data_IF_343627157081
#
_entry.id   IF_343627157081
#
_cell.length_a   1.000
_cell.length_b   1.000
_cell.length_c   1.000
_cell.angle_alpha   90.00
_cell.angle_beta   90.00
_cell.angle_gamma   90.00
#
_symmetry.space_group_name_H-M   'P 1'
#
loop_
_entity.id
_entity.type
_entity.pdbx_description
1 polymer ?
#
# COMPACT_ATOMS: atom_id res chain seq x y z
N UNK A 1 -6.75 28.11 -4.23
CA UNK A 1 -5.85 26.86 -3.73
C UNK A 1 -5.32 25.86 -4.29
N UNK A 2 -4.33 25.66 -4.56
CA UNK A 2 -3.54 24.46 -5.69
C UNK A 2 -4.36 23.25 -5.12
N UNK A 3 -5.30 22.26 -5.99
CA UNK A 3 -5.83 21.42 -5.33
C UNK A 3 -4.47 20.13 -5.38
N UNK A 4 -4.35 19.04 -4.49
CA UNK A 4 -3.48 17.94 -4.58
C UNK A 4 -3.26 17.22 -5.45
N UNK A 5 -2.76 16.66 -6.46
CA UNK A 5 -2.80 16.10 -7.66
C UNK A 5 -2.28 14.58 -7.03
N UNK A 6 -3.17 13.65 -7.50
CA UNK A 6 -2.97 12.16 -7.28
C UNK A 6 -3.09 11.41 -8.39
N UNK A 7 -2.19 10.25 -8.64
CA UNK A 7 -2.58 9.29 -9.75
C UNK A 7 -2.79 8.25 -9.26
N UNK A 8 -4.25 7.70 -9.58
CA UNK A 8 -4.69 6.29 -9.20
C UNK A 8 -4.67 5.56 -9.98
N UNK A 9 -4.13 4.03 -9.73
CA UNK A 9 -4.62 2.90 -10.63
C UNK A 9 -6.06 2.72 -10.95
N UNK A 10 -5.88 2.34 -11.95
CA UNK A 10 -7.06 1.98 -12.52
C UNK A 10 -8.27 0.77 -12.16
N UNK A 11 -7.01 -0.40 -11.77
CA UNK A 11 -7.51 -1.00 -11.02
C UNK A 11 -7.89 -0.72 -9.28
N UNK A 12 -7.68 0.55 -8.70
CA UNK A 12 -8.11 0.77 -7.23
C UNK A 12 -9.95 1.60 -7.65
N UNK A 13 -10.16 1.39 -9.11
CA UNK A 13 -11.56 2.18 -8.75
C UNK A 13 -12.54 0.94 -8.20
N UNK A 14 -12.23 -0.05 -8.35
CA UNK A 14 -13.52 -0.93 -7.17
C UNK A 14 -12.92 -0.67 -5.67
N UNK A 15 -12.37 -0.02 -5.30
CA UNK A 15 -11.99 0.24 -3.46
C UNK A 15 -13.05 1.21 -3.46
N UNK A 16 -13.93 2.23 -4.22
CA UNK A 16 -14.31 3.47 -4.62
C UNK A 16 -13.46 4.52 -3.65
N UNK A 17 -12.19 4.49 -3.57
CA UNK A 17 -11.35 5.10 -2.47
C UNK A 17 -10.93 6.55 -3.61
N UNK A 18 -10.80 5.93 -5.06
CA UNK A 18 -10.57 7.00 -5.88
C UNK A 18 -11.63 8.09 -6.17
N UNK A 19 -12.87 7.82 -5.82
CA UNK A 19 -14.05 8.48 -5.96
C UNK A 19 -14.37 9.52 -4.84
N UNK A 20 -13.72 8.71 -3.54
CA UNK A 20 -13.91 9.33 -2.32
C UNK A 20 -12.69 10.57 -2.47
N UNK A 21 -11.67 10.43 -2.49
CA UNK A 21 -10.39 11.46 -2.92
C UNK A 21 -10.94 12.76 -4.00
N UNK A 22 -11.59 12.40 -5.08
CA UNK A 22 -11.99 13.29 -5.72
C UNK A 22 -12.33 14.83 -5.49
N UNK A 23 -13.01 14.44 -3.97
CA UNK A 23 -13.39 15.93 -3.09
C UNK A 23 -12.66 16.16 -2.59
N UNK A 24 -11.42 15.84 -2.18
CA UNK A 24 -10.22 16.95 -1.59
C UNK A 24 -8.99 17.19 -2.55
N UNK A 25 -9.14 16.25 -3.40
CA UNK A 25 -7.51 16.42 -5.00
C UNK A 25 -8.22 15.90 -5.82
N UNK A 26 -7.29 16.24 -7.10
CA UNK A 26 -7.44 16.42 -8.40
C UNK A 26 -6.77 14.33 -8.66
N UNK A 27 -7.94 13.77 -8.84
CA UNK A 27 -7.31 12.47 -9.12
C UNK A 27 -7.88 11.98 -10.40
N UNK A 28 -6.56 11.82 -11.07
CA UNK A 28 -6.23 11.22 -12.39
C UNK A 28 -6.27 9.70 -12.46
N UNK A 29 -6.69 8.73 -13.38
CA UNK A 29 -6.70 7.43 -13.30
C UNK A 29 -5.63 6.91 -14.58
N UNK A 30 -4.92 6.23 -14.27
CA UNK A 30 -3.60 5.71 -14.97
C UNK A 30 -3.77 4.24 -14.75
N UNK A 31 -3.28 3.43 -15.81
CA UNK A 31 -2.33 1.97 -15.45
C UNK A 31 -1.19 1.89 -14.98
N UNK A 32 -0.97 1.93 -13.79
CA UNK A 32 0.51 1.83 -13.00
C UNK A 32 1.14 0.84 -13.42
N UNK A 33 2.50 0.55 -13.40
CA UNK A 33 3.25 -0.07 -13.78
C UNK A 33 3.70 -1.22 -11.98
N UNK A 34 3.47 -0.28 -11.35
CA UNK A 34 3.80 -0.20 -9.61
C UNK A 34 3.44 0.34 -8.82
N UNK A 35 2.78 0.05 -7.79
CA UNK A 35 1.98 1.26 -6.45
C UNK A 35 0.63 1.25 -7.40
N UNK A 36 0.03 1.29 -6.33
CA UNK A 36 -1.55 1.84 -6.56
C UNK A 36 -2.18 3.49 -6.11
N UNK A 37 -1.48 4.28 -5.85
CA UNK A 37 -0.96 5.74 -5.95
C UNK A 37 -0.27 6.46 -6.26
N UNK A 38 -0.01 7.58 -6.72
CA UNK A 38 0.78 8.02 -6.96
C UNK A 38 0.75 9.84 -6.37
N UNK A 39 1.09 10.01 -5.09
CA UNK A 39 0.89 11.28 -4.53
C UNK A 39 2.32 12.29 -5.19
N UNK A 40 3.45 12.02 -5.56
CA UNK A 40 4.23 12.93 -6.17
C UNK A 40 5.78 11.85 -6.92
N UNK A 41 6.59 12.94 -7.97
CA UNK A 41 7.49 11.88 -8.12
C UNK A 41 8.15 10.72 -7.15
N UNK A 42 8.66 11.59 -6.04
CA UNK A 42 9.23 10.33 -4.64
C UNK A 42 8.51 9.59 -4.08
N UNK A 43 6.92 9.69 -4.25
CA UNK A 43 5.83 8.88 -3.36
C UNK A 43 4.77 8.28 -3.97
N UNK A 44 5.13 6.86 -3.55
CA UNK A 44 3.79 6.17 -4.00
C UNK A 44 3.35 5.19 -2.76
N UNK A 45 2.11 5.18 -3.00
CA UNK A 45 1.55 4.20 -2.03
C UNK A 45 1.32 2.62 -2.55
N UNK A 46 1.28 1.98 -1.97
CA UNK A 46 0.73 0.74 -2.35
C UNK A 46 -0.11 0.10 -0.85
N UNK A 47 -1.77 0.29 -1.66
CA UNK A 47 -2.68 -0.53 -0.79
C UNK A 47 -2.87 -1.62 -0.53
N UNK A 48 -2.74 -2.64 0.52
CA UNK A 48 -3.23 -4.01 0.57
C UNK A 48 -3.84 -4.35 2.26
N UNK A 49 -4.78 -5.10 1.44
CA UNK A 49 -5.65 -5.27 2.83
C UNK A 49 -5.05 -6.48 3.46
N UNK A 50 -4.94 -6.31 4.91
CA UNK A 50 -4.74 -7.21 5.75
C UNK A 50 -4.37 -8.93 5.66
N UNK A 51 -5.87 -9.41 4.69
CA UNK A 51 -5.56 -10.62 4.50
C UNK A 51 -4.88 -11.00 3.38
N UNK A 52 -5.02 -10.03 1.99
CA UNK A 52 -4.10 -9.78 1.11
C UNK A 52 -2.80 -10.03 1.35
N UNK A 53 -2.21 -9.46 2.68
CA UNK A 53 -0.99 -9.10 3.21
C UNK A 53 -0.55 -10.55 3.93
N UNK A 54 -1.52 -10.70 4.61
CA UNK A 54 -1.19 -12.48 5.03
C UNK A 54 -0.82 -13.24 4.42
N UNK A 55 -1.79 -13.28 2.91
CA UNK A 55 -1.58 -14.28 1.80
C UNK A 55 -0.50 -13.87 1.02
N UNK A 56 0.23 -12.97 1.02
CA UNK A 56 1.23 -12.26 0.84
C UNK A 56 2.26 -13.30 1.19
N UNK A 57 2.62 -12.54 2.15
CA UNK A 57 3.79 -13.73 3.54
C UNK A 57 3.98 -14.40 3.37
N UNK A 58 2.67 -15.64 3.58
CA UNK A 58 2.34 -17.08 3.79
C UNK A 58 2.80 -17.67 1.66
N UNK A 59 2.98 -16.55 0.98
CA UNK A 59 3.35 -17.10 -0.25
C UNK A 59 4.61 -16.77 -0.98
N UNK A 60 5.47 -15.77 0.16
CA UNK A 60 6.31 -15.15 0.04
C UNK A 60 6.76 -14.11 -0.77
N UNK A 61 5.89 -13.88 -1.64
CA UNK A 61 5.22 -12.72 -2.58
C UNK A 61 5.61 -11.23 -1.93
N UNK A 62 5.25 -11.14 -0.80
CA UNK A 62 5.30 -9.49 0.03
C UNK A 62 6.57 -9.03 -0.37
N UNK A 63 7.59 -9.68 -0.31
CA UNK A 63 9.18 -8.67 -0.19
C UNK A 63 9.30 -8.31 -1.84
N UNK A 64 8.95 -9.63 -2.69
CA UNK A 64 9.07 -8.99 -4.58
C UNK A 64 7.96 -7.73 -4.60
N UNK A 65 7.11 -7.59 -4.19
CA UNK A 65 6.46 -6.32 -3.67
C UNK A 65 7.10 -5.17 -3.55
N UNK A 66 7.60 -5.19 -2.37
CA UNK A 66 8.08 -4.40 -1.80
C UNK A 66 9.58 -3.92 -2.38
N UNK A 67 10.30 -4.61 -2.93
CA UNK A 67 11.49 -4.17 -3.64
C UNK A 67 10.99 -3.70 -4.99
N UNK A 68 9.99 -4.25 -5.65
CA UNK A 68 9.78 -3.56 -6.92
C UNK A 68 8.51 -1.92 -6.41
N UNK A 69 8.35 -1.93 -5.48
CA UNK A 69 8.18 -0.31 -4.71
C UNK A 69 9.35 0.54 -4.62
N UNK A 70 10.80 -0.20 -4.08
CA UNK A 70 11.54 0.21 -3.35
C UNK A 70 12.23 1.07 -4.64
N UNK A 71 12.35 -0.29 -5.58
CA UNK A 71 13.63 0.25 -7.35
C UNK A 71 11.87 1.65 -7.79
N UNK A 72 11.08 1.60 -7.53
CA UNK A 72 10.68 2.49 -8.54
C UNK A 72 10.30 3.87 -7.86
N UNK A 73 10.41 4.18 -6.43
CA UNK A 73 10.44 5.45 -5.63
C UNK A 73 10.73 5.59 -4.96
N UNK A 74 11.31 6.80 -4.31
CA UNK A 74 12.65 7.09 -3.23
C UNK A 74 11.38 6.88 -1.60
N UNK A 75 10.55 7.20 -1.91
CA UNK A 75 9.59 7.11 -1.20
C UNK A 75 8.22 6.27 -0.57
N UNK A 76 8.21 5.43 -0.49
CA UNK A 76 7.01 4.77 -0.96
C UNK A 76 6.56 4.06 0.59
N UNK A 77 5.32 3.97 0.72
CA UNK A 77 4.62 3.66 1.51
C UNK A 77 3.79 2.32 1.39
N UNK A 78 3.13 1.30 2.28
CA UNK A 78 2.64 0.47 2.36
C UNK A 78 1.62 0.61 3.44
N UNK A 79 0.59 0.74 2.61
CA UNK A 79 -0.95 0.86 4.05
C UNK A 79 -1.36 -0.71 4.14
N UNK A 80 -1.54 -1.06 5.07
CA UNK A 80 -2.05 -2.06 5.35
C UNK A 80 -4.02 -2.01 6.15
N UNK A 81 -4.36 -1.97 5.34
CA UNK A 81 -6.04 -1.97 5.56
C UNK A 81 -6.60 -2.93 6.24
N UNK A 82 -7.89 -2.77 6.53
CA UNK A 82 -8.59 -3.59 7.29
C UNK A 82 -8.03 -4.15 9.00
N UNK A 83 -8.88 -4.80 9.41
CA UNK A 83 -8.75 -5.76 10.66
C UNK A 83 -8.28 -6.61 10.16
N UNK A 84 -7.89 -8.17 11.09
CA UNK A 84 -7.36 -9.15 10.93
C UNK A 84 -5.85 -9.45 10.39
N UNK A 85 -5.05 -8.31 10.74
CA UNK A 85 -3.71 -8.60 10.61
C UNK A 85 -3.34 -9.72 11.62
N UNK A 86 -3.65 -9.90 12.79
CA UNK A 86 -3.52 -10.53 13.52
C UNK A 86 -4.59 -11.90 13.43
N UNK A 87 -4.34 -12.78 12.62
CA UNK A 87 -5.37 -13.96 11.96
C UNK A 87 -4.58 -15.01 13.11
N UNK A 88 -5.56 -16.27 12.96
CA UNK A 88 -4.91 -17.32 14.26
C UNK A 88 -4.14 -17.67 13.14
N UNK A 89 -3.97 -18.11 11.45
CA UNK A 89 -3.38 -19.06 10.85
C UNK A 89 -1.98 -18.87 10.75
N UNK A 90 -1.35 -17.38 10.99
CA UNK A 90 -0.14 -16.78 11.20
C UNK A 90 0.51 -16.39 12.77
N UNK A 91 1.58 -16.77 12.79
CA UNK A 91 1.67 -16.48 14.44
C UNK A 91 2.33 -15.15 13.94
N UNK A 92 2.18 -14.52 15.50
CA UNK A 92 2.14 -12.99 15.37
C UNK A 92 3.99 -12.70 15.13
N UNK A 93 4.70 -13.32 15.71
CA UNK A 93 6.04 -13.28 15.25
C UNK A 93 6.17 -13.48 13.77
N UNK A 94 5.96 -14.13 12.92
CA UNK A 94 5.93 -13.93 11.67
C UNK A 94 5.64 -12.22 10.94
N UNK A 95 4.19 -11.83 11.41
CA UNK A 95 3.96 -10.86 10.97
C UNK A 95 4.92 -9.87 11.67
N UNK A 96 5.22 -9.23 12.90
CA UNK A 96 5.70 -8.73 13.02
C UNK A 96 7.61 -8.53 12.58
N UNK A 97 7.84 -9.57 12.64
CA UNK A 97 8.95 -9.81 12.13
C UNK A 97 8.96 -9.39 10.22
N UNK A 98 8.07 -9.75 9.51
CA UNK A 98 7.80 -9.19 8.03
C UNK A 98 7.54 -7.46 8.38
N UNK A 99 6.59 -7.04 8.54
CA UNK A 99 6.68 -5.74 9.17
C UNK A 99 8.24 -5.18 9.22
N UNK A 100 9.08 -5.71 10.63
CA UNK A 100 10.01 -5.48 10.91
C UNK A 100 10.90 -4.89 9.95
N UNK A 101 11.32 -6.14 9.34
CA UNK A 101 11.93 -6.28 8.04
C UNK A 101 11.62 -4.93 6.63
N UNK A 102 10.36 -4.58 6.67
CA UNK A 102 9.57 -4.10 5.14
C UNK A 102 10.59 -2.33 6.03
N UNK A 103 10.31 -2.10 7.03
CA UNK A 103 10.23 -1.16 7.56
C UNK A 103 12.00 -0.65 8.01
N UNK A 104 13.00 -1.25 8.29
CA UNK A 104 14.29 -2.04 8.34
C UNK A 104 15.09 -2.04 6.92
N UNK A 105 14.78 -3.09 6.71
CA UNK A 105 15.69 -3.53 5.96
C UNK A 105 15.39 -3.08 4.60
N UNK A 106 13.83 -3.15 3.85
CA UNK A 106 13.57 -2.08 3.05
C UNK A 106 13.15 -0.54 3.15
N UNK A 107 12.92 -0.05 4.32
CA UNK A 107 13.10 1.52 4.30
C UNK A 107 11.91 1.60 4.00
N UNK A 108 10.70 1.29 3.76
CA UNK A 108 9.06 1.25 3.17
C UNK A 108 8.43 1.68 4.78
N UNK A 109 7.96 3.11 4.53
CA UNK A 109 6.86 3.67 5.41
C UNK A 109 5.59 2.56 5.68
N UNK A 110 5.79 1.82 6.28
CA UNK A 110 4.12 1.14 6.68
C UNK A 110 2.57 1.76 8.13
N UNK A 111 1.88 1.87 7.34
CA UNK A 111 0.36 2.42 8.05
C UNK A 111 -0.96 1.62 7.97
N UNK A 112 -1.31 1.48 9.19
CA UNK A 112 -2.08 0.48 8.85
C UNK A 112 -3.73 1.55 9.44
N UNK A 113 -4.41 0.93 8.43
CA UNK A 113 -5.48 1.70 8.46
C UNK A 113 -6.88 0.83 8.68
N UNK A 114 -8.00 1.50 9.52
CA UNK A 114 -9.10 0.48 9.98
C UNK A 114 -9.98 -0.11 8.72
N UNK A 115 -10.38 0.67 7.59
CA UNK A 115 -11.00 0.52 6.22
C UNK A 115 -10.66 1.58 5.50
N UNK A 116 -11.36 1.93 4.36
CA UNK A 116 -11.37 2.59 3.20
C UNK A 116 -11.41 4.17 3.69
N UNK A 117 -12.37 4.65 5.02
CA UNK A 117 -12.08 6.00 5.06
C UNK A 117 -11.01 6.56 5.64
#
# INVERSE_FOLDING_TARGET
MERVRIIADTRETYSGIPSMLKVSAEVELCQLPVGDYILSERVAVERKRAVDFLDSLVKKRIFDQVVRLKNAYEKPVLIIENEGLFSRNITDRAIYGAIASILTDYEISVIRTRDAE
#
